data_IF_859698931529
#
_entry.id   IF_859698931529
#
_cell.length_a   1.000
_cell.length_b   1.000
_cell.length_c   1.000
_cell.angle_alpha   90.00
_cell.angle_beta   90.00
_cell.angle_gamma   90.00
#
_symmetry.space_group_name_H-M   'P 1'
#
loop_
_entity.id
_entity.type
_entity.pdbx_description
1 polymer ?
#
# COMPACT_ATOMS: atom_id res chain seq x y z
N UNK A 1 -1.64 -1.18 12.36
CA UNK A 1 -2.07 -1.27 13.12
C UNK A 1 -1.66 -0.24 14.04
N UNK A 2 -0.13 -0.50 14.38
CA UNK A 2 0.65 -0.11 15.82
C UNK A 2 0.37 1.53 16.16
N UNK A 3 0.51 2.27 15.11
CA UNK A 3 0.48 4.01 15.11
C UNK A 3 -0.99 4.04 15.79
N UNK A 4 -2.12 3.31 15.01
CA UNK A 4 -3.69 3.71 15.76
C UNK A 4 -3.88 3.17 17.03
N UNK A 5 -2.69 2.11 17.87
CA UNK A 5 -2.98 1.32 18.65
C UNK A 5 -2.40 2.65 20.03
N UNK A 6 -1.00 2.80 19.51
CA UNK A 6 -0.16 3.52 20.77
C UNK A 6 -0.45 4.72 20.65
N UNK A 7 -1.25 5.76 19.39
CA UNK A 7 -1.45 7.28 18.81
C UNK A 7 -2.73 7.58 19.38
N UNK A 8 -3.24 6.70 18.25
CA UNK A 8 -4.88 6.75 18.75
C UNK A 8 -5.12 6.38 19.60
N UNK A 9 -5.15 5.69 20.56
CA UNK A 9 -5.83 4.72 21.39
C UNK A 9 -6.94 3.99 21.34
N UNK A 10 -6.73 3.17 19.39
CA UNK A 10 -8.35 2.98 18.97
C UNK A 10 -8.38 1.68 19.14
N UNK A 11 -9.46 0.94 19.34
CA UNK A 11 -9.72 -0.27 19.99
C UNK A 11 -9.28 -1.04 18.66
N UNK A 12 -8.10 -2.01 18.45
CA UNK A 12 -7.98 -2.66 17.57
C UNK A 12 -8.57 -3.85 17.26
N UNK A 13 -9.75 -5.06 16.35
CA UNK A 13 -9.95 -6.17 16.56
C UNK A 13 -8.93 -7.05 16.61
N UNK A 14 -9.09 -8.16 17.57
CA UNK A 14 -7.70 -9.11 17.65
C UNK A 14 -7.11 -9.70 16.88
N UNK A 15 -7.98 -10.01 15.66
CA UNK A 15 -7.33 -10.76 14.49
C UNK A 15 -6.66 -10.25 13.74
N UNK A 16 -6.17 -8.82 13.96
CA UNK A 16 -5.39 -7.70 13.14
C UNK A 16 -3.60 -8.31 13.21
N UNK A 17 -3.52 -8.49 14.67
CA UNK A 17 -2.33 -9.37 15.47
C UNK A 17 -1.70 -9.98 14.26
N UNK A 18 -2.79 -11.31 14.34
CA UNK A 18 -1.84 -12.25 13.99
C UNK A 18 -1.70 -11.54 12.08
N UNK A 19 -3.41 -11.46 11.69
CA UNK A 19 -2.83 -10.74 10.02
C UNK A 19 -1.43 -10.17 9.66
N UNK A 20 -1.10 -9.32 10.70
CA UNK A 20 0.51 -8.76 10.54
C UNK A 20 1.28 -9.59 10.38
N UNK A 21 1.03 -10.36 11.50
CA UNK A 21 2.54 -11.72 11.19
C UNK A 21 2.34 -12.28 10.19
N UNK A 22 1.51 -12.59 9.47
CA UNK A 22 1.06 -13.74 8.15
C UNK A 22 1.75 -12.58 7.31
N UNK A 23 1.41 -10.94 6.94
CA UNK A 23 1.90 -10.06 6.08
C UNK A 23 3.06 -10.27 6.39
N UNK A 24 3.67 -9.51 7.29
CA UNK A 24 5.30 -9.93 7.35
C UNK A 24 6.36 -10.77 7.12
N UNK A 25 5.87 -12.20 7.78
CA UNK A 25 6.39 -13.22 6.97
C UNK A 25 5.83 -13.61 5.18
N UNK A 26 5.31 -13.05 5.06
CA UNK A 26 5.24 -13.33 3.64
C UNK A 26 5.45 -12.65 2.77
N UNK A 27 6.00 -11.08 3.32
CA UNK A 27 6.57 -9.94 2.52
C UNK A 27 8.35 -10.51 2.88
N UNK A 28 9.04 -10.71 3.75
CA UNK A 28 9.66 -11.25 4.18
C UNK A 28 9.96 -12.51 3.34
N UNK A 29 9.07 -13.46 2.61
CA UNK A 29 9.67 -14.94 1.99
C UNK A 29 9.62 -14.26 0.52
N UNK A 30 8.94 -13.39 -0.03
CA UNK A 30 9.10 -12.25 -1.04
C UNK A 30 10.15 -11.87 -1.20
N UNK A 31 11.09 -11.34 -0.35
CA UNK A 31 11.78 -10.77 -0.65
C UNK A 31 13.77 -11.43 -0.20
N UNK A 32 13.87 -11.28 -1.47
CA UNK A 32 15.47 -12.15 -1.68
C UNK A 32 16.18 -11.48 -0.43
N UNK A 33 16.87 -11.87 0.56
CA UNK A 33 18.08 -11.09 1.78
C UNK A 33 18.94 -11.91 1.48
N UNK A 34 19.13 -13.12 0.88
CA UNK A 34 20.32 -13.71 0.45
C UNK A 34 21.76 -12.67 0.25
N UNK A 35 21.79 -11.98 0.16
CA UNK A 35 22.74 -10.57 -0.49
C UNK A 35 22.43 -9.21 0.10
N UNK A 36 21.78 -8.89 0.64
CA UNK A 36 20.99 -7.71 1.65
C UNK A 36 21.97 -7.05 2.45
N UNK A 37 22.66 -5.67 2.12
CA UNK A 37 23.18 -5.33 2.81
C UNK A 37 22.46 -4.11 3.12
N UNK A 38 22.36 -3.38 4.32
CA UNK A 38 21.59 -2.32 4.49
C UNK A 38 22.13 -1.01 4.44
N UNK A 39 21.45 -0.47 2.88
CA UNK A 39 22.04 0.90 2.70
C UNK A 39 20.98 2.10 3.20
N UNK A 40 21.51 2.94 3.08
CA UNK A 40 21.03 4.76 3.57
C UNK A 40 19.61 4.39 2.90
N UNK A 41 19.09 4.10 1.61
CA UNK A 41 17.98 4.03 1.12
C UNK A 41 17.04 3.04 2.20
N UNK A 42 17.12 1.92 2.30
CA UNK A 42 16.70 1.51 3.14
C UNK A 42 15.74 2.33 4.40
N UNK A 43 16.64 3.09 4.90
CA UNK A 43 16.25 3.75 5.94
C UNK A 43 14.81 5.16 5.27
N UNK A 44 15.30 5.48 4.15
CA UNK A 44 14.22 6.15 3.70
C UNK A 44 13.02 5.68 3.45
N UNK A 45 13.22 4.40 2.83
CA UNK A 45 11.90 3.43 2.44
C UNK A 45 11.14 3.11 3.79
N UNK A 46 11.78 2.96 4.89
CA UNK A 46 11.19 2.87 6.40
C UNK A 46 10.51 4.13 7.25
N UNK A 47 10.95 5.20 6.64
CA UNK A 47 10.55 6.29 6.40
C UNK A 47 9.12 6.88 5.55
N UNK A 48 9.30 6.81 4.71
CA UNK A 48 8.24 6.39 3.51
C UNK A 48 6.86 5.59 4.20
N UNK A 49 7.14 4.72 4.66
CA UNK A 49 6.38 3.97 5.05
C UNK A 49 5.86 4.49 6.36
N UNK A 50 6.13 5.12 7.35
CA UNK A 50 5.86 5.51 8.50
C UNK A 50 4.89 6.63 7.56
N UNK A 51 5.68 7.78 6.95
CA UNK A 51 4.27 8.81 6.00
C UNK A 51 3.10 8.28 5.60
N UNK A 52 3.25 6.96 4.94
CA UNK A 52 2.36 6.17 4.26
C UNK A 52 0.92 5.72 5.30
N UNK A 53 1.22 5.53 6.30
CA UNK A 53 0.54 4.92 7.20
C UNK A 53 0.06 5.93 8.20
N UNK A 54 0.60 6.93 8.02
CA UNK A 54 -0.18 8.26 8.54
C UNK A 54 -1.08 8.50 7.35
N UNK A 55 -0.76 8.49 5.84
CA UNK A 55 -1.75 8.95 5.02
C UNK A 55 -2.99 8.06 4.86
N UNK A 56 -2.55 6.63 5.10
CA UNK A 56 -3.90 6.18 5.52
C UNK A 56 -4.48 6.30 6.78
N UNK A 57 -4.54 6.80 7.84
CA UNK A 57 -4.89 7.07 8.90
C UNK A 57 -5.91 8.31 8.72
N UNK A 58 -4.86 9.53 8.24
CA UNK A 58 -5.85 10.62 7.82
C UNK A 58 -7.21 10.44 6.64
N UNK A 59 -6.61 9.73 5.52
CA UNK A 59 -7.64 9.99 4.65
C UNK A 59 -8.37 8.83 5.08
N UNK A 60 -8.32 8.09 5.53
CA UNK A 60 -9.50 7.03 6.55
C UNK A 60 -10.58 7.84 7.46
N UNK A 61 -10.16 9.14 8.44
CA UNK A 61 -10.54 10.00 9.07
C UNK A 61 -11.35 11.06 8.41
N UNK A 62 -10.72 11.48 7.08
CA UNK A 62 -11.07 12.60 6.57
C UNK A 62 -12.20 11.87 5.46
N UNK A 63 -12.18 11.13 4.87
CA UNK A 63 -12.93 10.95 4.07
C UNK A 63 -14.85 10.25 4.46
N UNK A 64 -14.76 10.00 5.63
CA UNK A 64 -15.77 9.64 6.77
C UNK A 64 -16.33 10.79 6.84
N UNK A 65 -16.14 11.93 7.32
CA UNK A 65 -16.66 13.47 7.42
C UNK A 65 -17.07 13.94 6.42
N UNK A 66 -16.38 14.26 5.04
CA UNK A 66 -16.36 14.75 3.84
C UNK A 66 -17.12 14.15 2.77
N UNK A 67 -16.82 12.63 2.27
CA UNK A 67 -17.45 12.37 1.09
C UNK A 67 -17.56 12.67 0.20
N UNK A 68 -15.81 13.35 -0.30
CA UNK A 68 -15.51 13.80 -1.54
C UNK A 68 -14.09 13.20 -1.87
N UNK A 69 -14.16 11.56 -2.08
CA UNK A 69 -13.19 10.95 -2.43
C UNK A 69 -12.68 11.68 -3.94
N UNK A 70 -13.50 11.69 -4.82
CA UNK A 70 -12.44 12.50 -6.42
C UNK A 70 -11.56 13.85 -5.63
N UNK A 71 -12.20 14.55 -5.30
CA UNK A 71 -12.11 15.90 -4.41
C UNK A 71 -10.49 15.44 -3.57
N UNK A 72 -10.51 14.61 -2.92
CA UNK A 72 -9.35 14.45 -2.08
C UNK A 72 -8.36 13.50 -3.19
N UNK A 73 -8.88 12.82 -4.01
CA UNK A 73 -7.66 12.18 -5.16
C UNK A 73 -6.99 13.10 -6.02
N UNK A 74 -7.49 14.21 -6.02
CA UNK A 74 -7.33 15.45 -7.37
C UNK A 74 -6.39 16.36 -6.56
N UNK A 75 -7.39 16.55 -5.15
CA UNK A 75 -6.06 17.24 -4.40
C UNK A 75 -4.63 16.87 -3.89
N UNK A 76 -4.43 15.59 -3.72
CA UNK A 76 -3.30 14.85 -3.26
C UNK A 76 -2.42 14.75 -4.78
N UNK A 77 -3.09 14.41 -5.64
CA UNK A 77 -2.17 14.53 -6.86
C UNK A 77 -1.58 15.64 -7.43
N UNK A 78 -2.23 16.97 -7.19
CA UNK A 78 -1.77 18.55 -7.25
C UNK A 78 -0.99 18.65 -6.73
N UNK A 79 -0.90 18.38 -5.11
CA UNK A 79 -0.05 18.76 -4.11
C UNK A 79 0.92 17.80 -4.93
N UNK A 80 1.10 16.35 -4.62
CA UNK A 80 2.40 15.59 -4.99
C UNK A 80 2.96 15.68 -6.52
N UNK A 81 2.14 16.19 -7.40
CA UNK A 81 2.54 17.09 -9.08
C UNK A 81 3.12 18.22 -8.76
N UNK A 82 3.00 18.92 -7.93
CA UNK A 82 3.59 20.50 -7.89
C UNK A 82 4.93 20.50 -7.04
N UNK A 83 4.56 19.62 -6.21
CA UNK A 83 6.23 19.24 -5.31
C UNK A 83 7.44 17.88 -6.06
N UNK A 84 6.96 17.59 -6.86
CA UNK A 84 7.74 16.54 -7.55
C UNK A 84 8.20 17.27 -8.46
N UNK A 85 7.66 18.13 -9.56
CA UNK A 85 7.81 18.95 -10.37
C UNK A 85 9.17 20.21 -9.88
N UNK A 86 8.93 21.20 -8.88
CA UNK A 86 9.84 21.34 -7.90
C UNK A 86 11.38 20.73 -7.55
N UNK A 87 10.75 19.80 -7.33
CA UNK A 87 12.23 19.04 -7.43
C UNK A 87 12.79 18.13 -8.27
N UNK A 88 12.05 17.81 -8.95
CA UNK A 88 12.87 17.83 -10.19
C UNK A 88 13.71 18.47 -11.28
N UNK A 89 12.87 19.61 -11.46
CA UNK A 89 13.85 20.99 -11.37
C UNK A 89 15.18 21.93 -11.36
N UNK A 90 15.24 21.18 -9.79
CA UNK A 90 16.17 21.03 -9.12
C UNK A 90 17.53 20.11 -9.16
N UNK A 91 16.82 19.15 -9.19
CA UNK A 91 17.95 17.81 -8.91
C UNK A 91 17.70 16.94 -10.61
N UNK A 92 16.80 16.98 -11.42
CA UNK A 92 17.09 16.58 -12.74
C UNK A 92 17.21 17.26 -14.19
N UNK A 93 17.68 16.34 -15.05
CA UNK A 93 17.64 16.98 -16.55
C UNK A 93 16.31 16.65 -17.29
N UNK A 94 15.65 17.71 -16.88
CA UNK A 94 14.56 17.03 -17.72
C UNK A 94 14.88 17.65 -19.35
N UNK A 95 15.11 16.94 -20.04
CA UNK A 95 14.63 17.05 -21.71
C UNK A 95 13.32 15.85 -22.24
N UNK A 96 13.12 16.81 -23.31
CA UNK A 96 12.12 16.48 -24.05
C UNK A 96 12.24 14.80 -24.74
N UNK A 97 12.95 14.86 -25.45
CA UNK A 97 13.68 13.23 -25.47
C UNK A 97 13.18 12.38 -24.17
N UNK A 98 13.81 12.52 -23.17
CA UNK A 98 13.88 11.43 -21.98
C UNK A 98 12.14 11.42 -22.21
N UNK A 99 11.12 12.62 -21.72
CA UNK A 99 9.64 12.36 -21.66
C UNK A 99 9.55 11.81 -22.83
N UNK A 100 9.08 12.07 -24.00
CA UNK A 100 8.83 11.12 -25.12
C UNK A 100 9.03 9.58 -25.04
N UNK A 101 10.57 9.39 -25.21
CA UNK A 101 11.02 7.91 -25.10
C UNK A 101 10.24 7.04 -23.41
N UNK A 102 10.36 7.63 -22.41
CA UNK A 102 9.10 7.09 -21.29
C UNK A 102 7.97 7.57 -21.31
N UNK A 103 6.92 7.71 -22.09
CA UNK A 103 5.63 8.20 -22.32
C UNK A 103 4.69 7.77 -21.61
N UNK A 104 5.12 6.05 -22.30
CA UNK A 104 4.09 5.60 -21.75
C UNK A 104 4.29 4.95 -20.32
N UNK A 105 5.23 4.86 -19.92
CA UNK A 105 5.37 4.37 -18.23
C UNK A 105 4.65 5.65 -17.47
N UNK A 106 5.49 6.73 -17.90
CA UNK A 106 4.83 8.29 -17.38
C UNK A 106 3.40 8.32 -17.86
N UNK A 107 2.44 8.18 -18.51
CA UNK A 107 0.94 7.70 -18.45
C UNK A 107 0.57 6.65 -17.58
N UNK A 108 1.46 5.56 -17.66
CA UNK A 108 0.76 4.41 -16.80
C UNK A 108 0.70 4.93 -15.18
N UNK A 109 2.42 5.29 -14.83
CA UNK A 109 2.00 5.75 -13.63
C UNK A 109 1.39 6.62 -13.15
N UNK A 110 1.13 7.90 -13.49
CA UNK A 110 0.25 8.89 -13.30
C UNK A 110 -0.96 9.29 -13.38
N UNK A 111 -1.45 8.10 -14.35
CA UNK A 111 -2.93 8.22 -14.68
C UNK A 111 -3.47 7.02 -13.83
N UNK A 112 -3.15 5.60 -14.19
CA UNK A 112 -3.38 4.38 -13.64
C UNK A 112 -3.41 4.04 -12.27
N UNK A 113 -1.96 3.99 -12.05
CA UNK A 113 -1.11 4.52 -10.51
C UNK A 113 -1.65 5.94 -9.96
N UNK A 114 -1.02 6.47 -10.00
CA UNK A 114 -1.44 8.09 -9.21
C UNK A 114 -3.05 8.30 -9.42
N UNK A 115 -3.63 8.27 -9.96
CA UNK A 115 -4.91 9.05 -10.60
C UNK A 115 -6.08 7.90 -9.92
N UNK A 116 -6.40 7.03 -10.71
CA UNK A 116 -7.01 6.02 -10.47
C UNK A 116 -6.87 5.03 -9.23
N UNK A 117 -5.20 4.77 -9.34
CA UNK A 117 -5.50 3.86 -8.00
C UNK A 117 -5.83 4.12 -6.89
N UNK A 118 -4.93 5.19 -6.40
CA UNK A 118 -5.00 6.24 -5.54
C UNK A 118 -6.50 7.07 -4.99
N UNK A 119 -7.44 7.16 -6.14
CA UNK A 119 -8.64 7.42 -6.07
C UNK A 119 -9.63 6.41 -5.44
N UNK A 120 -9.58 5.17 -6.10
CA UNK A 120 -9.91 4.22 -5.65
C UNK A 120 -9.63 3.48 -4.30
N UNK A 121 -8.70 3.48 -3.84
CA UNK A 121 -8.03 3.51 -2.73
C UNK A 121 -9.10 4.50 -1.64
N UNK A 122 -9.12 5.76 -2.03
CA UNK A 122 -9.41 7.08 -1.05
C UNK A 122 -11.08 5.91 -0.87
N UNK A 123 -11.76 5.91 -1.97
CA UNK A 123 -13.42 5.71 -2.10
C UNK A 123 -13.10 4.35 -1.01
N UNK A 124 -12.47 3.05 -1.44
CA UNK A 124 -12.20 1.90 0.03
C UNK A 124 -12.33 2.65 1.32
N UNK A 125 -11.59 3.44 1.39
CA UNK A 125 -11.22 4.11 2.95
C UNK A 125 -12.56 4.16 3.55
N UNK A 126 -13.11 4.86 2.87
CA UNK A 126 -14.90 5.53 3.22
C UNK A 126 -15.38 4.12 3.95
N UNK A 127 -15.63 3.02 4.21
CA UNK A 127 -16.01 1.75 4.04
C UNK A 127 -14.98 1.07 5.01
N UNK A 128 -14.21 0.66 5.00
CA UNK A 128 -12.51 0.14 5.47
C UNK A 128 -12.52 1.30 6.84
N UNK A 129 -11.77 0.18 7.77
CA UNK A 129 -11.22 1.38 9.09
C UNK A 129 -9.70 0.85 8.42
N UNK A 130 -8.42 2.14 8.33
CA UNK A 130 -7.19 2.13 8.19
C UNK A 130 -6.47 0.83 8.85
N UNK A 131 -6.48 -0.07 9.58
CA UNK A 131 -5.36 -1.40 10.04
C UNK A 131 -5.97 -2.19 9.48
N UNK A 132 -7.14 -2.22 9.22
CA UNK A 132 -7.49 -3.47 7.50
C UNK A 132 -7.43 -3.32 6.11
N UNK A 133 -7.26 -1.77 6.31
CA UNK A 133 -6.67 -1.42 4.94
C UNK A 133 -5.59 -1.38 4.26
N UNK A 134 -4.59 -1.05 5.68
CA UNK A 134 -3.00 -1.62 5.68
C UNK A 134 -2.58 -2.85 5.32
N UNK A 135 -3.51 -3.62 6.05
CA UNK A 135 -2.91 -4.92 5.58
C UNK A 135 -3.57 -5.60 4.51
N UNK A 136 -4.89 -4.87 3.93
CA UNK A 136 -5.29 -5.10 2.26
C UNK A 136 -4.23 -4.91 1.08
N UNK A 137 -3.61 -3.71 1.71
CA UNK A 137 -2.21 -3.09 0.49
C UNK A 137 -1.28 -4.12 0.53
N UNK A 138 -0.90 -4.76 1.51
CA UNK A 138 -0.30 -6.12 1.48
C UNK A 138 -0.01 -6.70 0.48
N UNK A 139 -1.71 -6.80 -0.11
CA UNK A 139 -1.95 -7.80 -1.82
C UNK A 139 -1.18 -7.02 -2.51
N UNK A 140 -0.52 -6.04 -2.80
CA UNK A 140 0.40 -5.40 -3.83
C UNK A 140 1.76 -6.47 -4.09
N UNK A 141 2.08 -6.81 -2.95
CA UNK A 141 3.30 -7.72 -3.71
C UNK A 141 2.96 -9.35 -3.45
N UNK A 142 1.89 -9.92 -4.01
CA UNK A 142 1.27 -10.84 -4.30
C UNK A 142 0.68 -10.72 -5.74
N UNK A 143 0.16 -9.07 -5.95
CA UNK A 143 0.07 -9.17 -7.60
C UNK A 143 1.33 -8.85 -8.26
N UNK A 144 2.00 -7.88 -7.75
CA UNK A 144 3.56 -7.28 -8.27
C UNK A 144 4.49 -9.01 -8.61
N UNK A 145 4.05 -9.97 -7.70
CA UNK A 145 5.02 -11.02 -7.86
C UNK A 145 4.19 -11.99 -9.26
N UNK A 146 2.67 -12.20 -9.01
CA UNK A 146 2.22 -12.76 -10.33
C UNK A 146 2.04 -11.77 -12.11
N UNK A 147 2.67 -10.99 -11.67
CA UNK A 147 2.82 -10.37 -12.63
C UNK A 147 4.29 -10.55 -13.61
N UNK A 148 5.35 -10.29 -12.02
CA UNK A 148 6.39 -10.65 -12.67
C UNK A 148 7.10 -11.89 -13.26
N UNK A 149 5.92 -12.94 -12.94
CA UNK A 149 5.95 -13.91 -13.60
C UNK A 149 5.39 -14.02 -14.69
N UNK A 150 3.99 -13.87 -14.87
CA UNK A 150 3.58 -13.52 -16.35
C UNK A 150 4.04 -12.90 -17.40
N UNK A 151 4.60 -11.44 -17.25
CA UNK A 151 5.05 -10.51 -17.63
C UNK A 151 6.39 -10.52 -18.14
N UNK A 152 7.33 -10.70 -16.76
CA UNK A 152 8.80 -11.04 -16.95
C UNK A 152 9.32 -12.40 -17.09
N UNK A 153 8.25 -13.07 -17.17
CA UNK A 153 8.67 -14.83 -17.29
C UNK A 153 9.79 -14.96 -15.85
N UNK A 154 10.10 -14.45 -15.36
CA UNK A 154 10.15 -15.26 -13.45
C UNK A 154 9.89 -16.52 -13.13
N UNK A 155 10.97 -16.65 -12.86
CA UNK A 155 10.58 -18.47 -11.85
C UNK A 155 10.48 -18.14 -10.83
N UNK A 156 9.04 -18.37 -9.98
CA UNK A 156 8.41 -18.40 -8.72
C UNK A 156 9.09 -19.34 -8.12
N UNK A 157 10.68 -18.90 -7.05
CA UNK A 157 10.87 -19.92 -5.99
C UNK A 157 9.32 -20.44 -5.05
N UNK A 158 9.55 -21.51 -4.53
CA UNK A 158 8.56 -22.36 -3.23
C UNK A 158 8.28 -21.43 -2.16
N UNK A 159 9.16 -20.24 -1.67
CA UNK A 159 9.11 -19.21 -1.30
C UNK A 159 8.65 -18.57 -1.59
N UNK A 160 8.31 -17.60 -2.50
CA UNK A 160 7.76 -16.92 -3.51
C UNK A 160 6.06 -17.35 -3.42
N UNK A 161 6.32 -18.39 -3.66
CA UNK A 161 4.34 -19.27 -3.40
C UNK A 161 3.79 -19.23 -1.95
N UNK A 162 4.96 -19.55 -1.12
CA UNK A 162 4.15 -19.42 0.51
C UNK A 162 3.93 -18.30 0.68
N UNK A 163 4.91 -17.12 0.97
CA UNK A 163 5.37 -15.35 0.72
C UNK A 163 3.55 -15.10 0.03
N UNK A 164 3.35 -15.35 -0.86
CA UNK A 164 2.14 -15.40 -1.79
C UNK A 164 0.96 -15.66 -0.54
N UNK A 165 0.60 -16.94 -0.33
CA UNK A 165 -0.08 -17.46 0.44
C UNK A 165 -0.70 -17.07 1.84
N UNK A 166 0.99 -16.81 2.56
CA UNK A 166 0.99 -16.24 3.93
C UNK A 166 0.09 -14.50 3.47
N UNK A 167 0.27 -13.82 2.58
CA UNK A 167 -0.29 -12.67 2.64
C UNK A 167 -1.89 -12.87 2.51
N UNK A 168 -2.09 -13.85 1.74
CA UNK A 168 -4.02 -14.02 1.13
C UNK A 168 -4.27 -14.45 2.35
N UNK A 169 -3.32 -15.38 3.29
CA UNK A 169 -3.94 -16.40 4.73
C UNK A 169 -4.05 -14.76 5.59
N UNK A 170 -3.40 -13.89 5.76
CA UNK A 170 -3.21 -12.22 6.78
C UNK A 170 -4.35 -11.83 6.25
N UNK A 171 -4.79 -11.04 5.03
CA UNK A 171 -5.59 -10.54 4.66
C UNK A 171 -7.15 -11.11 4.88
N UNK A 172 -7.66 -12.25 4.57
CA UNK A 172 -8.86 -13.43 4.77
C UNK A 172 -8.90 -13.22 6.53
N UNK A 173 -7.86 -13.64 7.20
CA UNK A 173 -7.73 -13.54 8.42
C UNK A 173 -8.39 -11.87 8.98
N UNK A 174 -7.74 -10.45 8.88
CA UNK A 174 -8.21 -9.40 8.83
C UNK A 174 -9.56 -8.99 8.62
N UNK A 175 -10.12 -9.84 7.63
CA UNK A 175 -11.48 -9.31 7.50
C UNK A 175 -12.81 -10.15 7.45
N UNK A 176 -12.51 -11.78 7.49
CA UNK A 176 -13.17 -12.82 7.89
C UNK A 176 -13.99 -13.17 9.36
N UNK A 177 -12.74 -12.95 9.99
CA UNK A 177 -13.20 -12.80 11.39
C UNK A 177 -13.44 -11.81 11.84
N UNK A 178 -13.61 -10.65 12.20
CA UNK A 178 -14.64 -9.38 12.31
C UNK A 178 -15.53 -9.60 12.35
N UNK A 179 -16.05 -10.06 10.96
CA UNK A 179 -17.50 -10.42 10.54
C UNK A 179 -18.16 -11.55 10.95
N UNK A 180 -17.35 -12.61 11.33
CA UNK A 180 -17.58 -13.67 12.19
C UNK A 180 -18.42 -13.58 13.87
N UNK A 181 -17.23 -12.32 14.03
CA UNK A 181 -16.96 -12.46 15.63
C UNK A 181 -18.77 -11.51 15.80
N UNK A 182 -19.16 -10.31 15.00
CA UNK A 182 -19.98 -9.73 14.67
C UNK A 182 -21.22 -10.26 14.87
N UNK A 183 -21.40 -10.94 13.81
CA UNK A 183 -22.70 -11.84 14.30
C UNK A 183 -22.64 -13.02 15.26
N UNK A 184 -21.65 -13.50 15.63
CA UNK A 184 -22.07 -14.50 16.86
C UNK A 184 -22.83 -13.70 18.18
N UNK A 185 -22.17 -11.86 18.41
CA UNK A 185 -22.74 -10.78 19.27
C UNK A 185 -24.32 -10.97 18.88
N UNK A 186 -24.71 -11.49 18.10
CA UNK A 186 -26.08 -10.91 17.44
C UNK A 186 -27.26 -11.76 17.81
N UNK A 187 -26.42 -13.08 17.96
CA UNK A 187 -27.65 -14.22 17.97
C UNK A 187 -27.57 -14.73 19.55
#
# INVERSE_FOLDING_TARGET
PIILFFIYSKSIHWSIWPSVLFCLFGVYLLSDFSDATIRLGDGLVILCALFWALHIIFIGNFIKNFNLPLFFGALQALVVSFFSFIFAIFFETITISNILNESISIIYAGVLSGGIAFTLQIYAQKNISPAPAGIIFSLEGVFATIAAWIILNQILDINNVIGCFLIICGVLFSQLLPLYDSKVKNI
#
